data_IF_078731143031
#
_entry.id   IF_078731143031
#
_cell.length_a   1.000
_cell.length_b   1.000
_cell.length_c   1.000
_cell.angle_alpha   90.00
_cell.angle_beta   90.00
_cell.angle_gamma   90.00
#
_symmetry.space_group_name_H-M   'P 1'
#
loop_
_entity.id
_entity.type
_entity.pdbx_description
1 polymer ?
#
# COMPACT_ATOMS: atom_id res chain seq x y z
N UNK A 1 14.95 19.29 6.17
CA UNK A 1 14.91 17.64 7.05
C UNK A 1 14.07 17.39 7.25
N UNK A 2 13.19 16.45 6.77
CA UNK A 2 12.09 15.88 7.06
C UNK A 2 11.54 15.16 8.16
N UNK A 3 11.23 15.87 9.17
CA UNK A 3 10.75 15.19 10.39
C UNK A 3 9.73 13.83 10.57
N UNK A 4 10.41 12.73 11.09
CA UNK A 4 9.86 11.53 10.91
C UNK A 4 8.17 11.87 11.40
N UNK A 5 7.14 11.62 10.34
CA UNK A 5 5.33 12.01 10.99
C UNK A 5 5.76 11.21 12.17
N UNK A 6 6.05 10.41 12.16
CA UNK A 6 5.62 9.28 13.57
C UNK A 6 5.81 9.49 14.75
N UNK A 7 6.85 10.76 15.23
CA UNK A 7 7.12 11.75 16.68
C UNK A 7 6.20 12.73 16.48
N UNK A 8 5.27 13.08 16.23
CA UNK A 8 3.82 14.67 15.98
C UNK A 8 3.46 14.34 17.14
N UNK A 9 2.74 13.13 17.32
CA UNK A 9 2.08 13.22 18.80
C UNK A 9 2.62 12.04 19.32
N UNK A 10 3.50 11.96 19.77
CA UNK A 10 3.70 10.74 21.12
C UNK A 10 2.86 10.57 22.29
N UNK A 11 3.23 8.86 22.64
CA UNK A 11 2.10 8.56 23.48
C UNK A 11 2.48 9.73 24.76
N UNK A 12 2.93 9.95 25.10
CA UNK A 12 3.57 11.39 26.35
C UNK A 12 2.32 12.51 25.73
N UNK A 13 2.08 12.91 24.81
CA UNK A 13 1.30 13.89 24.62
C UNK A 13 0.10 13.74 24.36
N UNK A 14 -0.26 12.13 23.93
CA UNK A 14 -1.46 12.16 23.97
C UNK A 14 -2.14 11.28 25.43
N UNK A 15 -1.54 11.24 26.33
CA UNK A 15 -2.08 11.15 27.60
C UNK A 15 -2.19 12.74 28.37
N UNK A 16 -1.04 13.89 27.95
CA UNK A 16 -1.30 15.03 28.15
C UNK A 16 -3.07 15.53 27.83
N UNK A 17 -3.25 15.02 26.50
CA UNK A 17 -4.35 15.76 25.78
C UNK A 17 -5.44 14.79 26.57
N UNK A 18 -5.56 13.34 27.28
CA UNK A 18 -6.61 12.83 27.48
C UNK A 18 -6.57 13.42 28.88
N UNK A 19 -5.97 13.71 29.72
CA UNK A 19 -6.09 14.25 31.31
C UNK A 19 -7.05 16.00 30.93
N UNK A 20 -6.86 16.12 30.12
CA UNK A 20 -7.50 17.55 29.45
C UNK A 20 -8.82 17.40 29.31
N UNK A 21 -9.29 16.40 28.06
CA UNK A 21 -9.90 15.73 27.77
C UNK A 21 -11.26 15.47 28.86
N UNK A 22 -10.41 14.65 29.59
CA UNK A 22 -11.35 14.42 30.77
C UNK A 22 -11.45 15.28 31.83
N UNK A 23 -10.82 16.33 32.39
CA UNK A 23 -11.19 17.43 33.16
C UNK A 23 -12.44 18.33 32.07
N UNK A 24 -12.87 18.13 30.99
CA UNK A 24 -14.04 18.53 30.48
C UNK A 24 -13.11 19.64 29.30
N UNK A 25 -12.18 19.48 28.90
CA UNK A 25 -11.32 20.71 28.42
C UNK A 25 -12.07 20.58 26.61
N UNK A 26 -13.00 21.72 26.64
CA UNK A 26 -13.14 21.94 25.27
C UNK A 26 -12.12 22.27 24.17
N UNK A 27 -12.69 22.06 22.55
CA UNK A 27 -11.82 21.85 21.41
C UNK A 27 -10.68 23.40 21.69
N UNK A 28 -11.08 24.63 22.12
CA UNK A 28 -10.45 25.21 21.85
C UNK A 28 -9.40 26.08 22.67
N UNK A 29 -9.81 25.03 24.18
CA UNK A 29 -8.91 24.95 24.83
C UNK A 29 -7.78 23.88 24.84
N UNK A 30 -8.38 22.71 24.48
CA UNK A 30 -7.43 21.47 24.03
C UNK A 30 -6.48 22.10 22.66
N UNK A 31 -6.71 23.08 21.81
CA UNK A 31 -6.43 23.25 20.70
C UNK A 31 -4.99 24.44 20.84
N UNK A 32 -5.19 25.45 22.35
CA UNK A 32 -4.20 26.38 22.70
C UNK A 32 -3.51 25.84 23.83
N UNK A 33 -4.09 24.80 24.55
CA UNK A 33 -2.96 24.33 25.36
C UNK A 33 -1.76 23.05 25.32
N UNK A 34 -2.45 22.83 23.86
CA UNK A 34 -1.46 21.58 23.19
C UNK A 34 -0.64 22.41 21.91
N UNK A 35 -0.67 23.52 21.58
CA UNK A 35 -0.32 23.95 20.32
C UNK A 35 -0.59 23.07 18.69
N UNK A 36 -2.24 22.54 18.74
CA UNK A 36 -2.29 21.74 18.24
C UNK A 36 -3.50 22.25 17.26
N UNK A 37 -3.69 22.01 15.98
CA UNK A 37 -4.78 22.58 14.82
C UNK A 37 -6.24 22.34 16.00
N UNK A 38 -7.21 23.23 15.98
CA UNK A 38 -8.08 23.21 15.97
C UNK A 38 -9.23 21.74 15.82
N UNK A 39 -9.19 21.07 14.43
CA UNK A 39 -9.20 20.29 13.95
C UNK A 39 -9.06 19.01 14.52
N UNK A 40 -7.93 18.72 15.05
CA UNK A 40 -7.28 17.49 15.89
C UNK A 40 -7.83 17.83 16.78
N UNK A 41 -8.15 18.52 17.69
CA UNK A 41 -8.72 18.43 19.30
C UNK A 41 -10.09 18.19 19.06
N UNK A 42 -10.91 18.74 17.91
CA UNK A 42 -12.40 18.34 17.81
C UNK A 42 -12.57 16.84 17.75
N UNK A 43 -11.36 16.43 16.58
CA UNK A 43 -11.35 14.92 16.74
C UNK A 43 -10.73 14.05 17.81
N UNK A 44 -9.91 14.29 18.49
CA UNK A 44 -9.66 14.05 19.61
C UNK A 44 -10.57 13.89 20.80
N UNK A 45 -11.64 14.59 20.78
CA UNK A 45 -12.64 14.95 21.44
C UNK A 45 -14.12 13.84 21.15
N UNK A 46 -14.18 13.87 19.74
CA UNK A 46 -15.21 12.69 19.77
C UNK A 46 -14.78 11.31 19.56
N UNK A 47 -13.48 11.04 19.13
CA UNK A 47 -12.66 9.80 19.37
C UNK A 47 -13.09 9.46 20.60
N UNK A 48 -12.76 10.03 21.91
CA UNK A 48 -12.79 10.11 23.03
C UNK A 48 -14.40 9.54 23.23
N UNK A 49 -15.00 10.21 23.01
CA UNK A 49 -16.44 10.06 23.41
C UNK A 49 -16.78 9.00 22.76
N UNK A 50 -16.39 8.65 21.59
CA UNK A 50 -17.02 7.62 20.70
C UNK A 50 -16.37 6.46 21.12
N UNK A 51 -15.28 5.92 21.91
CA UNK A 51 -14.13 5.36 21.79
C UNK A 51 -13.73 4.96 22.87
N UNK A 52 -13.83 6.29 24.18
CA UNK A 52 -12.97 6.03 24.94
C UNK A 52 -11.41 6.23 24.99
N UNK A 53 -10.69 6.25 25.72
CA UNK A 53 -8.92 6.91 26.09
C UNK A 53 -8.28 6.23 25.09
N UNK A 54 -8.63 4.58 25.16
CA UNK A 54 -7.95 4.11 23.56
C UNK A 54 -7.79 4.35 22.13
N UNK A 55 -9.04 4.92 21.93
CA UNK A 55 -8.77 5.87 20.70
C UNK A 55 -8.09 6.51 20.45
N UNK A 56 -7.63 7.77 21.57
CA UNK A 56 -7.25 9.02 21.44
C UNK A 56 -5.64 8.44 21.67
N UNK A 57 -5.43 7.20 22.48
CA UNK A 57 -3.88 6.93 22.43
C UNK A 57 -3.54 6.31 21.25
N UNK A 58 -3.98 6.00 20.39
CA UNK A 58 -3.62 5.37 18.85
C UNK A 58 -2.99 4.06 19.19
N UNK A 59 -3.88 2.92 19.66
CA UNK A 59 -4.27 1.82 20.10
C UNK A 59 -4.53 0.94 18.88
N UNK A 60 -3.91 1.12 18.10
CA UNK A 60 -4.47 1.07 16.56
C UNK A 60 -3.59 1.26 15.42
N UNK A 61 -2.84 0.66 15.44
CA UNK A 61 -1.91 -0.21 14.06
C UNK A 61 -2.95 -1.21 14.13
N UNK A 62 -3.16 -1.29 12.55
CA UNK A 62 -4.53 -1.60 11.97
C UNK A 62 -5.34 -2.86 12.70
N UNK A 63 -6.35 -2.69 13.23
CA UNK A 63 -7.62 -3.81 14.39
C UNK A 63 -6.62 -4.75 13.42
N UNK A 64 -6.50 -5.97 13.89
CA UNK A 64 -6.40 -7.00 13.45
C UNK A 64 -7.28 -8.08 13.75
N UNK A 65 -8.58 -8.26 13.26
CA UNK A 65 -9.46 -9.29 13.43
C UNK A 65 -9.04 -10.91 12.69
N UNK A 66 -9.09 -11.48 13.71
CA UNK A 66 -9.07 -12.92 13.28
C UNK A 66 -10.04 -13.06 12.67
N UNK A 67 -9.90 -14.42 11.73
CA UNK A 67 -10.76 -14.69 10.23
C UNK A 67 -12.21 -15.07 10.96
N UNK A 68 -11.87 -16.17 11.94
CA UNK A 68 -13.35 -16.51 12.44
C UNK A 68 -14.27 -15.41 12.75
N UNK A 69 -13.56 -14.38 13.96
CA UNK A 69 -14.40 -13.31 14.03
C UNK A 69 -14.98 -12.49 12.78
N UNK A 70 -14.56 -12.09 11.41
CA UNK A 70 -14.62 -11.72 9.83
C UNK A 70 -15.92 -12.30 9.63
N UNK A 71 -15.68 -14.01 9.58
CA UNK A 71 -16.78 -14.85 8.96
C UNK A 71 -18.18 -14.78 9.79
N UNK A 72 -17.82 -15.06 11.36
CA UNK A 72 -18.95 -14.85 12.40
C UNK A 72 -19.65 -13.60 12.31
N UNK A 73 -19.05 -12.10 11.82
CA UNK A 73 -19.39 -11.12 11.90
C UNK A 73 -20.50 -10.64 10.84
N UNK A 74 -19.91 -11.10 9.13
CA UNK A 74 -20.70 -11.57 8.05
C UNK A 74 -21.91 -12.26 8.06
N UNK A 75 -21.48 -14.18 8.69
CA UNK A 75 -22.65 -14.38 8.63
C UNK A 75 -23.82 -13.95 9.80
N UNK A 76 -23.53 -13.19 10.44
CA UNK A 76 -24.65 -12.62 11.60
C UNK A 76 -25.54 -11.68 10.99
N UNK A 77 -24.88 -10.89 9.88
CA UNK A 77 -25.66 -9.89 8.91
C UNK A 77 -26.24 -10.59 7.55
N UNK A 78 -25.84 -11.41 7.05
CA UNK A 78 -25.71 -11.93 5.81
C UNK A 78 -27.17 -12.89 6.20
N UNK A 79 -26.83 -14.05 6.93
CA UNK A 79 -28.06 -14.86 7.24
C UNK A 79 -28.36 -14.78 8.39
N UNK A 80 -28.04 -14.43 9.10
CA UNK A 80 -29.56 -14.00 10.96
C UNK A 80 -30.04 -12.57 10.59
N UNK A 81 -29.70 -11.95 10.14
CA UNK A 81 -30.36 -10.62 9.63
C UNK A 81 -30.19 -9.28 10.61
N UNK A 82 -29.10 -9.84 11.75
CA UNK A 82 -28.80 -8.95 12.10
C UNK A 82 -28.14 -7.14 11.11
N UNK A 83 -28.84 -5.99 11.96
CA UNK A 83 -28.21 -4.51 11.35
C UNK A 83 -26.39 -4.44 11.16
N UNK A 84 -25.87 -3.77 10.78
CA UNK A 84 -24.47 -3.93 10.97
C UNK A 84 -23.96 -3.33 12.38
N UNK A 85 -24.70 -2.68 12.41
CA UNK A 85 -24.76 -1.69 14.11
C UNK A 85 -24.68 -3.03 14.98
N UNK A 86 -25.19 -3.65 14.83
CA UNK A 86 -25.61 -5.08 16.24
C UNK A 86 -24.63 -5.80 15.98
N UNK A 87 -24.51 -6.38 14.72
CA UNK A 87 -22.81 -7.29 14.34
C UNK A 87 -21.41 -6.39 14.67
N UNK A 88 -21.58 -5.06 14.50
CA UNK A 88 -20.27 -4.48 15.01
C UNK A 88 -20.33 -4.36 16.53
N UNK A 89 -21.18 -4.20 17.14
CA UNK A 89 -21.52 -4.14 18.81
C UNK A 89 -20.85 -5.82 18.87
N UNK A 90 -21.52 -6.53 18.40
CA UNK A 90 -21.43 -8.33 19.31
C UNK A 90 -20.27 -8.81 19.08
N UNK A 91 -19.35 -7.75 17.47
CA UNK A 91 -18.01 -8.33 17.54
C UNK A 91 -16.73 -7.39 17.50
N UNK A 92 -17.05 -6.43 18.13
CA UNK A 92 -16.50 -5.56 18.64
C UNK A 92 -15.16 -4.61 17.44
N UNK A 93 -16.16 -4.46 16.15
CA UNK A 93 -15.33 -3.91 14.94
C UNK A 93 -16.25 -2.26 14.93
N UNK A 94 -14.88 -1.80 14.83
CA UNK A 94 -14.74 -0.28 14.80
C UNK A 94 -14.89 0.23 13.59
N UNK A 95 -15.32 -0.63 12.42
CA UNK A 95 -15.62 0.04 11.58
C UNK A 95 -16.79 -0.24 10.35
N UNK A 96 -18.10 -0.11 10.29
CA UNK A 96 -18.61 -0.15 9.13
C UNK A 96 -18.51 -0.69 7.86
N UNK A 97 -17.09 0.33 7.57
CA UNK A 97 -16.62 0.16 6.16
C UNK A 97 -15.71 -1.56 5.86
N UNK A 98 -15.36 -2.19 7.11
CA UNK A 98 -14.73 -3.48 7.72
C UNK A 98 -15.66 -4.24 7.37
N UNK A 99 -16.79 -4.30 8.05
CA UNK A 99 -17.94 -5.25 8.16
C UNK A 99 -18.27 -5.59 6.35
N UNK A 100 -18.94 -4.05 5.80
CA UNK A 100 -19.39 -4.49 4.62
C UNK A 100 -18.64 -5.04 3.30
N UNK A 101 -17.40 -4.79 3.83
CA UNK A 101 -16.34 -5.63 2.47
C UNK A 101 -16.17 -7.29 3.07
N UNK A 102 -15.46 -7.32 4.28
CA UNK A 102 -16.25 -9.04 4.64
C UNK A 102 -17.51 -9.35 4.32
N UNK A 103 -18.98 -8.65 4.32
CA UNK A 103 -20.36 -9.14 4.00
C UNK A 103 -20.36 -9.27 2.85
N UNK A 104 -19.71 -8.50 1.51
CA UNK A 104 -19.39 -8.94 0.54
C UNK A 104 -18.42 -9.71 -0.25
N UNK A 105 -16.96 -10.10 0.38
CA UNK A 105 -16.67 -11.33 0.11
C UNK A 105 -17.00 -12.01 0.75
N UNK A 106 -17.85 -12.74 1.79
CA UNK A 106 -18.74 -13.56 2.18
C UNK A 106 -19.75 -13.77 1.08
N UNK A 107 -20.67 -12.76 0.64
CA UNK A 107 -21.94 -13.07 -0.39
C UNK A 107 -20.80 -13.79 -1.59
N UNK A 108 -19.65 -13.09 -2.11
CA UNK A 108 -19.31 -13.76 -3.01
C UNK A 108 -18.26 -15.00 -3.30
N UNK A 109 -18.21 -15.78 -2.31
CA UNK A 109 -17.80 -17.32 -1.71
C UNK A 109 -17.73 -18.17 -0.67
N UNK A 110 -18.76 -17.52 0.07
CA UNK A 110 -18.92 -18.21 1.77
C UNK A 110 -17.89 -18.06 2.41
N UNK A 111 -17.84 -18.48 3.67
CA UNK A 111 -16.59 -18.75 4.53
C UNK A 111 -15.33 -19.18 3.94
N UNK A 112 -15.58 -19.61 2.62
CA UNK A 112 -14.28 -20.72 2.14
C UNK A 112 -13.47 -19.57 1.27
N UNK A 113 -14.06 -18.71 0.50
CA UNK A 113 -13.29 -17.58 -0.41
C UNK A 113 -12.36 -17.03 0.66
N UNK A 114 -12.48 -16.36 2.14
CA UNK A 114 -11.27 -15.66 2.42
C UNK A 114 -10.50 -17.05 3.37
N UNK A 115 -10.55 -17.94 3.05
CA UNK A 115 -9.74 -19.30 3.70
C UNK A 115 -8.42 -19.60 2.49
N UNK A 116 -9.05 -19.44 1.48
CA UNK A 116 -8.42 -19.68 -0.05
C UNK A 116 -7.22 -18.13 0.06
N UNK A 117 -8.12 -17.50 0.13
CA UNK A 117 -6.96 -15.96 -0.16
C UNK A 117 -6.08 -15.97 1.39
N UNK A 118 -6.13 -16.52 2.05
CA UNK A 118 -5.54 -16.70 3.77
C UNK A 118 -4.20 -17.47 3.26
N UNK A 119 -4.70 -18.93 2.97
CA UNK A 119 -3.87 -20.23 2.28
C UNK A 119 -2.93 -20.11 1.33
N UNK A 120 -3.60 -19.07 0.66
CA UNK A 120 -2.53 -18.62 -0.71
C UNK A 120 -1.62 -17.43 -0.04
N UNK A 121 -1.88 -16.40 0.58
CA UNK A 121 -1.04 -15.72 1.11
C UNK A 121 -0.27 -16.72 2.51
N UNK A 122 -0.50 -17.36 3.13
CA UNK A 122 0.24 -18.15 4.06
C UNK A 122 1.12 -19.14 3.13
N UNK A 123 0.77 -19.98 2.18
CA UNK A 123 2.08 -20.95 1.06
C UNK A 123 2.29 -19.35 0.38
N UNK A 124 2.66 -18.20 0.20
CA UNK A 124 3.90 -17.33 -0.37
C UNK A 124 4.43 -16.71 0.87
N UNK A 125 3.95 -17.11 1.78
CA UNK A 125 5.01 -16.85 2.96
C UNK A 125 5.74 -17.94 3.45
N UNK A 126 5.11 -18.92 3.75
CA UNK A 126 6.13 -20.28 3.80
C UNK A 126 6.81 -20.36 2.80
N UNK A 127 6.66 -20.03 1.44
CA UNK A 127 7.67 -20.56 0.66
C UNK A 127 8.52 -19.47 0.38
N UNK A 128 8.64 -17.82 0.65
CA UNK A 128 9.51 -17.35 0.90
C UNK A 128 10.35 -17.71 1.92
N UNK A 129 9.99 -18.15 3.42
CA UNK A 129 10.47 -18.87 4.36
C UNK A 129 11.55 -20.12 4.04
N UNK A 130 11.00 -21.13 3.46
CA UNK A 130 11.63 -21.67 3.25
C UNK A 130 13.11 -21.66 2.19
N UNK A 131 12.57 -20.64 1.14
CA UNK A 131 13.77 -20.30 0.45
C UNK A 131 14.93 -19.42 1.00
N UNK A 132 14.94 -18.53 2.07
CA UNK A 132 15.61 -18.18 3.18
C UNK A 132 15.96 -19.05 3.91
N UNK A 133 15.74 -19.74 4.42
CA UNK A 133 16.19 -21.07 5.09
C UNK A 133 17.36 -22.01 4.02
N UNK A 134 17.17 -21.82 2.86
CA UNK A 134 17.95 -22.83 1.77
C UNK A 134 18.51 -21.93 1.34
N UNK A 135 18.78 -20.58 1.36
CA UNK A 135 19.94 -19.87 1.32
C UNK A 135 20.83 -19.32 2.88
N UNK A 136 20.29 -19.94 3.80
CA UNK A 136 21.34 -20.00 4.92
C UNK A 136 22.50 -21.22 4.85
N UNK A 137 22.12 -22.39 4.42
CA UNK A 137 22.72 -23.81 4.29
C UNK A 137 23.81 -23.58 3.48
N UNK A 138 24.30 -22.61 2.38
CA UNK A 138 25.21 -22.69 1.44
C UNK A 138 26.04 -21.30 1.53
N UNK A 139 26.22 -21.21 2.79
CA UNK A 139 27.44 -20.40 3.24
C UNK A 139 28.60 -20.61 4.05
N UNK A 140 29.58 -21.69 3.22
CA UNK A 140 30.72 -21.95 4.03
C UNK A 140 31.83 -20.73 3.59
N UNK A 141 32.28 -20.43 4.88
CA UNK A 141 33.20 -19.63 4.90
C UNK A 141 34.29 -19.17 3.73
N UNK A 142 35.03 -18.20 3.57
CA UNK A 142 36.15 -16.95 3.95
C UNK A 142 36.18 -15.96 2.90
N UNK A 143 37.41 -15.39 3.57
CA UNK A 143 36.98 -13.79 4.01
C UNK A 143 38.00 -12.45 3.29
N UNK A 144 37.81 -10.99 3.91
CA UNK A 144 38.86 -10.06 3.82
C UNK A 144 38.53 -9.26 2.19
N UNK A 145 38.62 -8.32 2.71
CA UNK A 145 39.26 -7.24 1.88
C UNK A 145 38.34 -5.68 1.93
N UNK A 146 39.20 -5.00 2.70
CA UNK A 146 38.94 -3.85 3.15
C UNK A 146 38.76 -2.97 1.56
N UNK A 147 38.16 -2.07 2.25
CA UNK A 147 37.91 -0.85 0.79
C UNK A 147 36.43 0.24 1.00
N UNK A 148 36.91 0.86 2.41
CA UNK A 148 35.74 2.14 2.68
C UNK A 148 36.22 3.26 1.61
N UNK A 149 35.50 3.90 0.85
CA UNK A 149 35.46 5.08 -0.13
C UNK A 149 33.87 5.48 -0.05
N UNK A 150 33.62 6.94 0.88
CA UNK A 150 32.47 7.84 0.42
C UNK A 150 32.07 7.92 -0.87
N UNK A 151 30.85 7.74 -1.42
CA UNK A 151 30.71 7.97 -2.62
C UNK A 151 29.14 8.80 -2.91
N UNK A 152 28.94 9.94 -2.14
CA UNK A 152 27.90 11.17 -2.60
C UNK A 152 28.87 12.27 -3.75
N UNK A 153 28.59 11.82 -5.09
CA UNK A 153 29.02 12.77 -5.91
C UNK A 153 27.33 13.34 -6.42
N UNK A 154 27.29 14.16 -7.03
CA UNK A 154 26.35 14.48 -7.71
C UNK A 154 26.83 14.48 -9.52
N UNK A 155 25.96 13.84 -10.20
CA UNK A 155 26.49 13.58 -11.81
C UNK A 155 25.14 14.16 -12.09
N UNK A 156 25.00 14.43 -13.53
CA UNK A 156 24.49 15.69 -14.25
C UNK A 156 23.15 15.18 -14.34
N UNK A 157 22.31 15.88 -14.96
CA UNK A 157 20.54 15.78 -15.34
C UNK A 157 20.93 14.69 -16.91
N UNK A 158 20.37 13.57 -16.35
CA UNK A 158 20.33 12.14 -17.04
C UNK A 158 19.20 11.68 -16.35
N UNK A 159 18.28 10.99 -17.21
CA UNK A 159 17.27 10.35 -16.70
C UNK A 159 17.81 9.08 -16.30
N UNK A 160 17.60 9.01 -14.66
CA UNK A 160 18.21 7.88 -13.95
C UNK A 160 17.44 6.81 -13.92
N UNK A 161 18.00 5.90 -14.72
CA UNK A 161 17.71 4.49 -15.52
C UNK A 161 17.40 3.70 -14.15
N UNK A 162 16.06 3.28 -14.20
CA UNK A 162 15.15 2.71 -12.72
C UNK A 162 16.21 1.34 -12.55
N UNK A 163 16.24 0.70 -11.04
CA UNK A 163 17.17 -0.49 -11.41
C UNK A 163 15.75 -1.69 -11.98
N UNK A 164 14.42 -1.68 -12.28
CA UNK A 164 13.78 -2.33 -13.65
C UNK A 164 14.07 -2.39 -14.79
N UNK A 165 14.17 -0.98 -15.29
CA UNK A 165 15.09 -0.99 -16.77
C UNK A 165 16.29 -1.31 -16.71
N UNK A 166 17.28 -1.35 -15.83
CA UNK A 166 18.10 -2.06 -15.83
C UNK A 166 17.71 -3.46 -16.32
N UNK A 167 16.96 -3.85 -15.21
CA UNK A 167 16.68 -5.21 -15.51
C UNK A 167 16.23 -5.86 -16.65
N UNK A 168 15.55 -4.90 -17.01
CA UNK A 168 14.41 -5.50 -18.44
C UNK A 168 15.76 -5.68 -19.92
N UNK A 169 16.77 -4.87 -19.60
CA UNK A 169 17.68 -4.84 -20.62
C UNK A 169 18.81 -5.76 -20.10
N UNK A 170 19.00 -6.44 -18.92
CA UNK A 170 19.78 -7.57 -19.07
C UNK A 170 19.19 -8.51 -19.45
N UNK A 171 17.67 -8.80 -18.81
CA UNK A 171 16.64 -10.15 -19.07
C UNK A 171 17.55 -9.96 -20.83
N UNK A 172 16.92 -8.64 -21.56
CA UNK A 172 17.15 -8.55 -22.90
C UNK A 172 18.44 -9.48 -23.66
N UNK A 173 19.64 -8.72 -22.93
CA UNK A 173 20.65 -9.28 -23.64
C UNK A 173 21.44 -10.79 -22.97
N UNK A 174 21.06 -11.10 -21.89
CA UNK A 174 21.06 -12.29 -21.66
C UNK A 174 20.21 -13.79 -22.40
N UNK A 175 18.96 -13.15 -23.22
CA UNK A 175 17.99 -13.33 -24.11
C UNK A 175 18.69 -13.75 -25.55
N UNK A 176 19.58 -12.91 -25.70
CA UNK A 176 20.97 -12.95 -26.83
C UNK A 176 21.91 -13.64 -26.21
N UNK A 177 22.35 -14.81 -25.68
CA UNK A 177 22.99 -15.73 -24.95
C UNK A 177 24.46 -14.58 -24.44
N UNK A 178 24.24 -13.60 -23.56
CA UNK A 178 25.32 -12.99 -23.09
C UNK A 178 25.11 -14.00 -21.91
N UNK A 179 26.74 -13.66 -21.35
CA UNK A 179 26.34 -14.03 -19.84
C UNK A 179 25.96 -13.65 -19.21
N UNK A 180 25.30 -13.99 -17.90
CA UNK A 180 23.98 -12.96 -17.07
C UNK A 180 25.08 -12.04 -15.78
N UNK A 181 26.51 -12.88 -15.54
CA UNK A 181 26.76 -12.39 -14.39
C UNK A 181 27.85 -11.33 -14.95
N UNK A 182 27.78 -11.02 -16.18
CA UNK A 182 28.72 -9.93 -16.58
C UNK A 182 27.52 -8.65 -16.88
N UNK A 183 26.24 -9.19 -17.76
CA UNK A 183 25.45 -7.65 -17.89
C UNK A 183 25.11 -7.80 -16.43
N UNK A 184 24.69 -8.71 -15.45
CA UNK A 184 24.32 -7.94 -13.68
C UNK A 184 25.82 -7.25 -13.41
N UNK A 185 27.07 -7.27 -13.48
CA UNK A 185 28.23 -6.31 -12.78
C UNK A 185 28.04 -5.00 -13.51
N UNK A 186 28.24 -5.06 -15.05
CA UNK A 186 28.14 -3.88 -15.86
C UNK A 186 27.18 -2.81 -15.41
N UNK A 187 25.70 -3.76 -14.94
CA UNK A 187 24.50 -2.71 -14.98
C UNK A 187 24.77 -2.56 -13.61
N UNK A 188 25.56 -2.84 -12.61
CA UNK A 188 25.56 -2.49 -10.87
C UNK A 188 24.34 -2.85 -10.46
N UNK A 189 23.76 -4.15 -10.79
CA UNK A 189 22.94 -4.71 -10.55
C UNK A 189 22.78 -6.46 -9.75
N UNK A 190 22.53 -6.25 -7.81
CA UNK A 190 22.28 -7.53 -7.66
C UNK A 190 21.47 -8.69 -8.15
N UNK A 191 22.44 -9.56 -8.30
CA UNK A 191 21.59 -11.44 -8.70
C UNK A 191 20.42 -11.16 -8.13
N UNK A 192 20.06 -11.00 -6.83
CA UNK A 192 18.57 -11.34 -6.32
C UNK A 192 17.57 -9.87 -6.37
N UNK A 193 18.09 -8.80 -6.98
CA UNK A 193 16.71 -7.95 -7.83
C UNK A 193 16.95 -8.29 -8.72
N UNK A 194 17.58 -8.86 -9.76
CA UNK A 194 16.95 -9.11 -11.12
C UNK A 194 16.32 -10.27 -10.66
N UNK A 195 16.12 -11.35 -10.50
CA UNK A 195 15.33 -12.37 -10.50
C UNK A 195 13.81 -12.32 -10.05
N UNK A 196 13.88 -11.31 -8.60
CA UNK A 196 13.09 -10.82 -7.98
C UNK A 196 12.36 -9.68 -8.99
N UNK A 197 12.65 -9.04 -10.31
CA UNK A 197 12.40 -8.46 -10.99
C UNK A 197 11.85 -9.78 -12.30
N UNK A 198 12.24 -10.64 -12.27
CA UNK A 198 11.83 -11.52 -13.46
C UNK A 198 10.57 -12.76 -12.71
N UNK A 199 10.37 -12.64 -11.62
CA UNK A 199 9.47 -13.47 -10.82
C UNK A 199 8.23 -12.72 -10.23
N UNK A 200 8.06 -11.63 -10.87
CA UNK A 200 7.28 -10.01 -10.15
C UNK A 200 7.31 -9.31 -11.42
N UNK A 201 6.46 -9.79 -12.39
CA UNK A 201 6.31 -8.86 -13.97
C UNK A 201 5.61 -7.57 -13.73
N UNK A 202 5.90 -6.01 -13.85
CA UNK A 202 5.56 -5.37 -13.74
C UNK A 202 3.68 -5.40 -14.11
N UNK A 203 3.00 -5.16 -12.81
CA UNK A 203 1.69 -5.22 -13.14
C UNK A 203 1.05 -4.21 -14.00
N UNK A 204 0.27 -4.39 -15.38
CA UNK A 204 -0.22 -3.56 -16.20
C UNK A 204 -1.64 -3.26 -15.76
N UNK A 205 -1.84 -2.23 -15.09
CA UNK A 205 -3.24 -1.13 -14.20
C UNK A 205 -3.96 -1.31 -15.78
N UNK A 206 -4.95 -2.08 -15.70
CA UNK A 206 -6.46 -1.60 -17.33
C UNK A 206 -5.47 -1.74 -18.23
N UNK A 207 -4.85 -3.07 -19.06
CA UNK A 207 -4.94 -2.97 -20.57
C UNK A 207 -5.73 -2.71 -21.59
N UNK A 208 -6.86 -3.14 -21.08
CA UNK A 208 -8.06 -2.44 -21.72
C UNK A 208 -8.80 -1.10 -22.04
N UNK A 209 -7.78 -0.75 -21.31
CA UNK A 209 -8.00 1.03 -21.25
C UNK A 209 -6.93 1.58 -22.33
N UNK A 210 -5.64 1.37 -22.03
CA UNK A 210 -4.52 1.59 -23.12
C UNK A 210 -4.96 2.31 -24.43
N UNK A 211 -5.92 1.48 -25.45
CA UNK A 211 -6.18 1.42 -26.73
C UNK A 211 -6.82 2.97 -26.58
N UNK A 212 -7.97 2.72 -25.95
CA UNK A 212 -8.91 4.11 -26.09
C UNK A 212 -8.28 5.57 -25.46
N UNK A 213 -7.66 5.15 -24.88
CA UNK A 213 -6.44 6.59 -24.22
C UNK A 213 -5.69 7.19 -25.39
N UNK A 214 -4.31 5.88 -26.21
CA UNK A 214 -3.95 6.27 -27.19
C UNK A 214 -4.93 6.79 -28.25
N UNK A 215 -5.90 6.21 -28.93
CA UNK A 215 -6.91 6.78 -29.52
C UNK A 215 -7.65 8.32 -29.44
N UNK A 216 -7.37 8.46 -28.35
CA UNK A 216 -7.57 10.28 -27.88
C UNK A 216 -6.34 10.95 -27.79
N UNK A 217 -5.34 10.10 -27.04
CA UNK A 217 -3.82 11.04 -27.39
C UNK A 217 -3.70 11.52 -28.91
N UNK A 218 -3.57 10.57 -29.71
CA UNK A 218 -3.11 10.90 -31.37
C UNK A 218 -3.75 11.93 -31.64
N UNK A 219 -5.17 12.04 -31.77
CA UNK A 219 -6.40 12.91 -32.16
C UNK A 219 -6.26 14.54 -31.82
N UNK A 220 -5.18 14.30 -30.71
CA UNK A 220 -5.31 16.03 -29.55
C UNK A 220 -3.57 16.46 -30.31
N UNK A 221 -3.48 17.41 -31.19
CA UNK A 221 -2.50 18.03 -31.66
C UNK A 221 -1.24 18.64 -30.16
N UNK A 222 -1.96 19.08 -29.51
CA UNK A 222 -1.94 19.60 -27.93
C UNK A 222 -1.70 18.93 -26.61
N UNK A 223 -0.69 17.79 -26.27
CA UNK A 223 -1.19 17.03 -25.01
C UNK A 223 -2.56 16.94 -24.34
N UNK A 224 -2.96 16.45 -24.51
CA UNK A 224 -4.17 16.24 -23.73
C UNK A 224 -4.26 16.02 -21.87
N UNK A 225 -3.55 16.41 -21.23
CA UNK A 225 -3.59 16.23 -19.61
C UNK A 225 -4.91 14.98 -19.42
N UNK A 226 -4.29 14.16 -18.57
CA UNK A 226 -5.29 13.39 -17.75
C UNK A 226 -6.49 13.01 -17.71
N UNK A 227 -6.86 14.34 -17.29
CA UNK A 227 -8.11 14.62 -16.84
C UNK A 227 -9.11 15.05 -18.19
N UNK A 228 -8.69 15.70 -19.39
CA UNK A 228 -8.98 15.78 -20.61
C UNK A 228 -9.19 14.01 -21.17
N UNK A 229 -8.40 13.18 -20.83
CA UNK A 229 -8.61 12.01 -21.50
C UNK A 229 -9.56 11.17 -20.82
N UNK A 230 -9.48 11.48 -19.43
CA UNK A 230 -10.80 10.73 -18.62
C UNK A 230 -11.54 11.27 -19.09
N UNK A 231 -11.99 12.73 -19.45
CA UNK A 231 -13.41 13.06 -19.72
C UNK A 231 -13.70 12.67 -21.27
N UNK A 232 -12.67 12.29 -22.19
CA UNK A 232 -13.15 11.61 -23.50
C UNK A 232 -13.58 10.29 -23.02
N UNK A 233 -12.99 9.34 -22.37
CA UNK A 233 -13.05 8.20 -22.11
C UNK A 233 -14.66 7.80 -21.36
N UNK A 234 -14.66 8.77 -20.67
CA UNK A 234 -16.44 8.97 -20.19
C UNK A 234 -17.42 9.15 -21.72
N UNK A 235 -16.97 10.56 -21.72
CA UNK A 235 -18.04 10.51 -23.04
C UNK A 235 -18.14 9.95 -24.32
N UNK A 236 -17.51 9.49 -25.07
CA UNK A 236 -17.19 8.55 -26.06
C UNK A 236 -16.97 6.94 -26.07
N UNK A 237 -16.52 6.74 -24.93
CA UNK A 237 -16.34 4.91 -24.77
C UNK A 237 -16.85 4.94 -23.47
N UNK A 238 -17.89 5.46 -23.00
CA UNK A 238 -18.35 4.83 -21.73
C UNK A 238 -17.10 4.37 -20.23
N UNK A 239 -16.62 4.94 -20.51
CA UNK A 239 -15.90 4.15 -19.38
C UNK A 239 -15.43 5.04 -18.37
N UNK A 240 -15.56 4.63 -17.66
CA UNK A 240 -15.76 5.54 -15.98
C UNK A 240 -14.31 4.92 -15.40
N UNK A 241 -13.11 5.36 -15.18
CA UNK A 241 -11.94 5.59 -14.45
C UNK A 241 -11.63 6.67 -13.98
N UNK A 242 -10.52 6.22 -12.43
CA UNK A 242 -9.78 7.27 -11.93
C UNK A 242 -8.65 8.25 -12.98
N UNK A 243 -9.16 9.70 -12.75
CA UNK A 243 -8.01 10.31 -13.29
C UNK A 243 -6.37 9.87 -13.21
N UNK A 244 -6.79 9.04 -11.48
CA UNK A 244 -5.13 8.73 -11.40
C UNK A 244 -4.53 7.53 -12.21
N UNK A 245 -5.68 6.38 -12.83
CA UNK A 245 -5.32 5.55 -13.58
C UNK A 245 -5.25 5.63 -14.87
N UNK A 246 -6.11 6.93 -15.58
CA UNK A 246 -5.57 7.60 -16.65
C UNK A 246 -4.02 8.39 -17.06
N UNK A 247 -3.40 8.56 -15.94
CA UNK A 247 -2.35 9.29 -15.63
C UNK A 247 -1.02 8.28 -15.20
N UNK A 248 -1.40 6.97 -15.10
CA UNK A 248 -0.31 5.87 -14.82
C UNK A 248 -0.36 5.14 -16.32
N UNK A 249 -1.21 4.98 -17.38
CA UNK A 249 -1.38 4.91 -18.21
C UNK A 249 -1.10 5.70 -19.62
N UNK A 250 -1.05 7.00 -19.37
CA UNK A 250 -0.53 7.44 -19.85
C UNK A 250 1.48 7.32 -19.97
N UNK A 251 1.88 7.71 -18.40
CA UNK A 251 3.15 7.63 -18.24
C UNK A 251 3.92 6.53 -18.78
N UNK A 252 3.02 5.40 -19.06
CA UNK A 252 3.36 3.96 -19.67
C UNK A 252 3.60 4.03 -21.02
N UNK A 253 2.90 5.07 -21.84
CA UNK A 253 2.93 5.37 -23.28
C UNK A 253 3.96 6.55 -24.08
N UNK A 254 4.02 7.28 -22.71
CA UNK A 254 5.48 7.95 -22.92
C UNK A 254 5.06 9.21 -22.43
#
# INVERSE_FOLDING_TARGET
>A
MREDRRRRYDDGFRREALELIKSGAGKDTLARRLAIPVYIARNWIGLYRSNGEEAVMGGGGSRRYDWETKVAASRDHVENGLTKTEAMARHGIASIASLERWCRDYRSGGAQAETQGQAERREIQTEARTDARAGARRTGRVPEGEGRVPGKTPGPAGVQVTRRERSAVVRLLAGRGHRLDHLLRIAGLPKSTYYHHLSRPAHVSRPDVEPMVREIWERTPNGCGHRQVRMCLVHEFGTRISAKTVLRVMRRMG
#
